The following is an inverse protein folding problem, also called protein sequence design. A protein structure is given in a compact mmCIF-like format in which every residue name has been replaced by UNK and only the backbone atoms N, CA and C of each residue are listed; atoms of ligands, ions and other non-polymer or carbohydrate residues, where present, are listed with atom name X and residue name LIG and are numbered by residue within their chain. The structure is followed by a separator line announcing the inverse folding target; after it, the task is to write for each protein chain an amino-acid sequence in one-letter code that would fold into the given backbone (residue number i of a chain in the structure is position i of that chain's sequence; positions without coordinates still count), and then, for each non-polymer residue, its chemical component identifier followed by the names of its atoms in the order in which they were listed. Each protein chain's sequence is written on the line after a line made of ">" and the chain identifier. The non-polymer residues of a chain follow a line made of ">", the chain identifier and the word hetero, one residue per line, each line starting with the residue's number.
data_IF_938254250005
#
_entry.id   IF_938254250005
#
_cell.length_a   1.000
_cell.length_b   1.000
_cell.length_c   1.000
_cell.angle_alpha   90.00
_cell.angle_beta   90.00
_cell.angle_gamma   90.00
#
_symmetry.space_group_name_H-M   'P 1'
#
loop_
_entity.id
_entity.type
_entity.pdbx_description
1 polymer ?
#
# COMPACT_ATOMS: atom_id res chain seq x y z
N UNK A 1 -2.96 -6.81 -18.57
CA UNK A 1 -1.48 -6.72 -18.28
C UNK A 1 -1.35 -7.82 -17.22
N UNK A 2 -0.80 -8.82 -17.80
CA UNK A 2 -0.57 -10.27 -17.23
C UNK A 2 0.23 -10.70 -15.65
N UNK A 3 0.44 -11.09 -15.29
CA UNK A 3 1.26 -11.65 -13.67
C UNK A 3 3.03 -11.41 -14.19
N UNK A 4 2.96 -11.44 -15.20
CA UNK A 4 4.70 -11.48 -16.09
C UNK A 4 4.83 -9.69 -15.89
N UNK A 5 4.06 -9.29 -15.38
CA UNK A 5 4.76 -7.98 -15.33
C UNK A 5 5.65 -7.52 -13.67
N UNK A 6 4.89 -8.55 -12.77
CA UNK A 6 5.11 -8.79 -11.53
C UNK A 6 6.13 -9.76 -11.12
N UNK A 7 6.27 -10.72 -12.12
CA UNK A 7 7.67 -11.49 -11.93
C UNK A 7 9.04 -10.74 -12.98
N UNK A 8 8.61 -9.98 -13.50
CA UNK A 8 10.02 -9.55 -13.97
C UNK A 8 10.60 -8.31 -12.98
N UNK A 9 9.94 -7.90 -12.09
CA UNK A 9 10.47 -7.60 -10.60
C UNK A 9 10.68 -7.69 -9.35
N UNK A 10 9.73 -8.98 -9.26
CA UNK A 10 9.56 -9.85 -7.84
C UNK A 10 9.48 -11.43 -8.64
N UNK A 11 10.89 -12.01 -9.27
CA UNK A 11 10.96 -13.38 -10.00
C UNK A 11 10.83 -14.40 -8.51
N UNK A 12 10.91 -14.24 -7.11
CA UNK A 12 11.23 -15.51 -6.51
C UNK A 12 9.78 -15.32 -5.67
N UNK A 13 8.31 -14.95 -6.46
CA UNK A 13 7.05 -14.97 -6.15
C UNK A 13 6.66 -16.87 -5.98
N UNK A 14 6.22 -16.78 -5.16
CA UNK A 14 5.72 -18.69 -4.91
C UNK A 14 4.79 -18.60 -5.86
N UNK A 15 4.07 -20.16 -6.20
CA UNK A 15 3.08 -20.54 -6.46
C UNK A 15 2.12 -20.28 -6.20
N UNK A 16 1.56 -20.07 -4.42
CA UNK A 16 0.40 -19.50 -3.76
C UNK A 16 0.66 -18.00 -4.12
N UNK A 17 1.29 -17.07 -4.06
CA UNK A 17 1.82 -15.47 -4.45
C UNK A 17 1.10 -15.64 -5.89
N UNK A 18 1.63 -16.22 -6.98
CA UNK A 18 1.04 -15.90 -8.36
C UNK A 18 -0.10 -16.64 -8.38
N UNK A 19 -0.57 -17.13 -7.50
CA UNK A 19 -2.02 -17.81 -7.92
C UNK A 19 -2.70 -16.46 -7.43
N UNK A 20 -2.43 -16.11 -5.90
CA UNK A 20 -3.39 -14.81 -5.06
C UNK A 20 -3.20 -13.19 -6.26
N UNK A 21 -1.91 -13.28 -6.47
CA UNK A 21 -2.37 -12.00 -7.44
C UNK A 21 -3.04 -12.49 -8.90
N UNK A 22 -3.05 -13.38 -9.41
CA UNK A 22 -3.51 -13.94 -10.36
C UNK A 22 -5.21 -13.60 -10.55
N UNK A 23 -5.43 -13.77 -9.23
CA UNK A 23 -7.00 -13.82 -8.86
C UNK A 23 -7.87 -12.00 -8.66
N UNK A 24 -6.59 -11.29 -8.27
CA UNK A 24 -7.04 -9.72 -7.54
C UNK A 24 -7.90 -9.23 -9.14
N UNK A 25 -7.45 -9.37 -10.62
CA UNK A 25 -8.00 -8.79 -11.55
C UNK A 25 -9.63 -8.97 -11.66
N UNK A 26 -10.03 -10.00 -11.28
CA UNK A 26 -11.57 -10.66 -11.21
C UNK A 26 -12.05 -9.99 -9.92
N UNK A 27 -11.36 -10.32 -8.71
CA UNK A 27 -11.80 -9.71 -7.74
C UNK A 27 -12.12 -8.01 -7.70
N UNK A 28 -11.23 -7.93 -8.02
CA UNK A 28 -11.72 -6.17 -7.99
C UNK A 28 -12.76 -5.63 -8.81
N UNK A 29 -12.23 -6.53 -9.91
CA UNK A 29 -13.90 -6.29 -11.04
C UNK A 29 -14.79 -6.30 -10.82
N UNK A 30 -15.31 -7.54 -10.26
CA UNK A 30 -16.41 -8.24 -9.15
C UNK A 30 -17.12 -6.85 -8.44
N UNK A 31 -16.37 -6.27 -7.43
CA UNK A 31 -16.25 -5.65 -6.20
C UNK A 31 -16.48 -4.23 -7.07
N UNK A 32 -15.89 -3.62 -8.00
CA UNK A 32 -15.85 -2.80 -8.65
C UNK A 32 -17.37 -2.33 -8.98
N UNK A 33 -18.63 -3.31 -9.52
CA UNK A 33 -19.51 -3.38 -10.42
C UNK A 33 -20.60 -2.88 -8.76
N UNK A 34 -20.31 -3.14 -7.73
CA UNK A 34 -20.90 -3.45 -6.54
C UNK A 34 -20.76 -1.89 -6.21
N UNK A 35 -19.55 -1.35 -5.86
CA UNK A 35 -18.70 -0.41 -5.35
C UNK A 35 -17.73 0.01 -6.13
N UNK A 36 -18.04 1.44 -5.91
CA UNK A 36 -16.85 2.33 -7.19
C UNK A 36 -15.36 2.57 -6.45
N UNK A 37 -14.99 1.40 -6.16
CA UNK A 37 -12.87 1.29 -5.73
C UNK A 37 -11.76 1.73 -6.33
N UNK A 38 -12.11 1.56 -7.94
CA UNK A 38 -11.18 1.84 -8.13
C UNK A 38 -11.75 2.47 -9.66
N UNK A 39 -10.93 3.94 -10.15
CA UNK A 39 -11.81 4.20 -11.50
C UNK A 39 -12.01 2.93 -12.58
N UNK A 40 -12.77 3.62 -13.52
CA UNK A 40 -13.35 2.36 -14.44
C UNK A 40 -12.22 2.69 -15.71
N UNK A 41 -11.80 3.75 -15.33
CA UNK A 41 -9.95 3.90 -16.56
C UNK A 41 -8.78 3.01 -15.75
N UNK A 42 -8.62 2.72 -14.78
CA UNK A 42 -7.52 2.49 -13.85
C UNK A 42 -8.07 0.84 -13.57
N UNK A 43 -9.28 0.72 -13.26
CA UNK A 43 -9.72 -1.21 -13.74
C UNK A 43 -8.70 -1.39 -14.43
N UNK A 44 -8.58 -1.73 -15.95
CA UNK A 44 -7.94 -2.28 -16.76
C UNK A 44 -6.48 -2.17 -16.57
N UNK A 45 -6.01 -1.27 -15.49
CA UNK A 45 -4.22 -1.15 -15.79
C UNK A 45 -4.20 -1.56 -14.21
N UNK A 46 -5.23 -1.89 -13.34
CA UNK A 46 -4.70 -2.54 -12.17
C UNK A 46 -3.45 -3.03 -12.09
N UNK A 47 -3.09 -4.12 -12.13
CA UNK A 47 -1.67 -4.83 -12.21
C UNK A 47 -0.45 -3.69 -12.30
N UNK A 48 -0.55 -3.10 -12.85
CA UNK A 48 0.15 -2.12 -12.94
C UNK A 48 0.08 -0.83 -12.33
N UNK A 49 -0.77 -0.06 -12.09
CA UNK A 49 -0.97 1.30 -11.35
C UNK A 49 -1.11 1.45 -9.94
N UNK A 50 -2.08 -0.39 -9.63
CA UNK A 50 -2.21 -0.46 -8.45
C UNK A 50 -1.75 -1.77 -7.61
N UNK A 51 -1.01 -2.59 -8.12
CA UNK A 51 -0.73 -3.67 -7.55
C UNK A 51 0.92 -3.50 -7.84
N UNK A 52 1.66 -3.62 -8.89
CA UNK A 52 3.42 -3.32 -8.96
C UNK A 52 3.35 -1.58 -8.33
N UNK A 53 2.49 -1.07 -8.60
CA UNK A 53 2.76 0.46 -7.75
C UNK A 53 2.92 0.45 -6.38
N UNK A 54 1.77 -0.39 -5.04
CA UNK A 54 2.14 -0.82 -3.89
C UNK A 54 3.57 -1.49 -3.67
N UNK A 55 3.71 -2.78 -4.47
CA UNK A 55 4.37 -3.66 -4.46
C UNK A 55 5.72 -2.91 -4.71
N UNK A 56 6.24 -1.81 -5.17
CA UNK A 56 7.20 -0.73 -5.27
C UNK A 56 7.71 -0.32 -3.97
N UNK A 57 7.57 -0.53 -2.91
CA UNK A 57 7.80 -0.14 -1.23
C UNK A 57 8.89 -0.92 -1.14
N UNK A 58 8.57 -2.52 -1.36
CA UNK A 58 9.20 -3.60 -1.18
C UNK A 58 10.39 -3.78 -2.14
N UNK A 59 11.02 -3.00 -3.09
CA UNK A 59 12.30 -2.62 -3.84
C UNK A 59 13.02 -2.08 -2.58
N UNK A 60 12.90 -0.95 -1.92
CA UNK A 60 13.42 -0.20 -1.21
C UNK A 60 13.50 -0.59 0.43
N UNK A 61 12.08 -1.08 0.81
CA UNK A 61 12.25 -1.39 2.17
C UNK A 61 12.16 -2.51 2.12
N UNK A 62 12.22 -3.61 3.22
CA UNK A 62 12.23 -5.15 3.56
C UNK A 62 11.19 -4.83 4.93
N UNK A 63 9.88 -5.49 4.19
CA UNK A 63 8.52 -5.73 5.19
C UNK A 63 8.20 -7.08 5.41
N UNK A 64 8.95 -7.92 5.20
CA UNK A 64 9.05 -9.70 5.71
C UNK A 64 9.98 -9.80 7.04
N UNK A 65 9.48 -9.27 8.12
CA UNK A 65 10.41 -9.70 9.06
C UNK A 65 9.60 -9.71 10.24
N UNK A 66 8.47 -9.83 10.54
CA UNK A 66 7.64 -10.31 11.20
C UNK A 66 6.51 -8.80 12.02
N UNK A 67 6.60 -7.66 11.25
CA UNK A 67 6.39 -6.66 11.33
C UNK A 67 5.35 -6.54 11.43
N UNK A 68 4.24 -5.33 12.54
CA UNK A 68 3.44 -4.90 12.61
C UNK A 68 3.03 -3.83 11.58
N UNK A 69 2.05 -3.77 10.78
CA UNK A 69 2.14 -2.30 9.73
C UNK A 69 0.54 -1.93 9.53
N UNK A 70 0.67 -0.66 9.56
CA UNK A 70 -0.62 -0.18 9.56
C UNK A 70 -0.86 0.54 8.16
N UNK A 71 -1.57 0.46 6.83
CA UNK A 71 -1.97 0.81 5.88
C UNK A 71 -3.33 2.19 6.04
N UNK A 72 -3.26 3.26 6.09
CA UNK A 72 -4.13 4.04 6.50
C UNK A 72 -4.50 5.17 5.35
N UNK A 73 -5.64 4.86 5.37
CA UNK A 73 -6.88 5.67 4.15
C UNK A 73 -6.57 4.52 2.64
N UNK A 74 -6.33 3.01 3.18
CA UNK A 74 -5.82 1.87 2.38
C UNK A 74 -6.88 1.88 0.98
N UNK A 75 -8.12 2.26 1.01
CA UNK A 75 -9.14 2.68 0.31
C UNK A 75 -9.76 1.24 -0.25
N UNK A 76 -9.21 0.40 -1.49
CA UNK A 76 -9.53 -0.80 -2.23
C UNK A 76 -8.59 -1.90 -0.96
N UNK A 77 -8.00 -1.53 -0.61
CA UNK A 77 -7.02 -2.12 0.03
C UNK A 77 -5.17 -2.16 -0.34
N UNK A 78 -5.34 -0.85 -1.00
CA UNK A 78 -3.57 -0.31 -1.90
C UNK A 78 -2.80 0.61 -0.60
N UNK A 79 -1.80 0.23 -0.50
CA UNK A 79 -0.87 -0.94 -0.66
C UNK A 79 -1.18 -1.97 -0.04
N UNK A 80 -1.68 -1.94 1.06
CA UNK A 80 -1.41 -3.22 1.95
C UNK A 80 -1.75 -4.56 1.47
N UNK A 81 -3.05 -5.05 0.43
CA UNK A 81 -2.97 -6.24 0.14
C UNK A 81 -2.12 -6.69 -0.52
N UNK A 82 -1.44 -6.34 -1.65
CA UNK A 82 -0.73 -6.45 -2.30
C UNK A 82 0.77 -6.98 -1.75
N UNK A 83 1.28 -5.82 -0.61
CA UNK A 83 2.28 -5.92 0.24
C UNK A 83 2.22 -7.43 1.34
N UNK A 84 0.61 -7.26 1.77
CA UNK A 84 0.52 -8.62 2.42
C UNK A 84 0.52 -9.93 1.78
N UNK A 85 0.50 -10.20 0.59
CA UNK A 85 0.91 -11.44 -0.43
C UNK A 85 2.13 -11.37 -0.01
N UNK A 86 2.90 -10.71 -0.45
CA UNK A 86 4.69 -11.04 -0.52
C UNK A 86 5.42 -11.10 0.50
N UNK A 87 4.39 -10.27 1.72
CA UNK A 87 5.20 -10.67 2.86
C UNK A 87 4.45 -11.22 4.24
N UNK A 88 3.81 -12.39 4.21
CA UNK A 88 4.00 -12.92 4.63
C UNK A 88 3.92 -13.61 6.40
N UNK A 89 5.05 -13.10 6.74
CA UNK A 89 5.35 -13.35 7.81
C UNK A 89 5.48 -11.83 8.66
N UNK A 90 4.77 -10.76 8.05
CA UNK A 90 3.87 -9.45 8.53
C UNK A 90 2.88 -9.66 8.56
N UNK A 91 2.29 -8.78 9.80
CA UNK A 91 1.02 -8.49 9.69
C UNK A 91 0.27 -6.70 9.32
N UNK A 92 -0.78 -7.17 8.43
CA UNK A 92 -1.42 -6.06 7.97
C UNK A 92 -2.82 -5.40 8.65
N UNK A 93 -3.10 -4.61 9.35
CA UNK A 93 -4.09 -3.86 9.48
C UNK A 93 -4.04 -2.58 8.78
N UNK A 94 -5.43 -2.75 7.87
CA UNK A 94 -5.70 -2.24 6.85
C UNK A 94 -7.09 -0.69 7.31
N UNK A 95 -6.90 -0.14 7.37
CA UNK A 95 -7.92 1.20 7.61
C UNK A 95 -8.51 2.40 6.76
N UNK A 96 -9.69 2.00 6.81
CA UNK A 96 -10.24 3.89 6.18
C UNK A 96 -11.75 3.68 6.91
N UNK A 97 -11.91 5.05 7.01
CA UNK A 97 -13.79 5.73 7.44
C UNK A 97 -14.24 5.42 6.66
N UNK A 98 -14.36 5.15 5.52
CA UNK A 98 -15.64 4.98 4.19
C UNK A 98 -15.81 2.92 4.59
N UNK A 99 -16.74 2.65 5.38
CA UNK A 99 -16.69 1.06 5.61
C UNK A 99 -17.33 0.32 4.14
N UNK A 100 -18.00 0.53 3.80
CA UNK A 100 -17.70 0.22 2.35
C UNK A 100 -16.66 -0.35 1.39
N UNK A 101 -15.99 0.42 1.75
CA UNK A 101 -14.23 -0.27 1.03
C UNK A 101 -13.57 -0.88 1.95
N UNK A 102 -13.98 -1.06 3.31
CA UNK A 102 -13.36 -2.11 3.92
C UNK A 102 -14.10 -3.33 3.84
N UNK A 103 -15.48 -2.91 3.61
CA UNK A 103 -16.60 -4.25 2.97
C UNK A 103 -15.47 -5.24 1.83
N UNK A 104 -14.87 -4.49 1.32
CA UNK A 104 -14.02 -4.85 -0.11
C UNK A 104 -12.68 -5.13 0.43
N UNK A 105 -11.79 -4.87 0.90
CA UNK A 105 -10.86 -5.35 1.79
C UNK A 105 -10.96 -6.60 2.38
N UNK A 106 -11.84 -6.49 3.20
CA UNK A 106 -12.28 -7.88 3.94
C UNK A 106 -12.89 -8.87 3.05
N UNK A 107 -13.25 -8.68 1.83
CA UNK A 107 -13.74 -9.49 1.01
C UNK A 107 -12.46 -10.05 0.14
N UNK A 108 -11.88 -9.16 -0.49
CA UNK A 108 -10.61 -9.82 -1.33
C UNK A 108 -9.98 -10.63 0.11
N UNK A 109 -9.44 -10.55 0.87
CA UNK A 109 -8.59 -11.30 1.73
C UNK A 109 -9.20 -12.39 2.38
N UNK A 110 -10.77 -12.33 2.43
CA UNK A 110 -11.36 -13.79 2.56
C UNK A 110 -10.96 -14.88 0.86
N UNK A 111 -11.51 -14.48 0.11
CA UNK A 111 -10.94 -14.86 -1.08
C UNK A 111 -9.58 -15.57 -1.22
N UNK A 112 -8.89 -14.46 -1.39
CA UNK A 112 -7.22 -14.67 -1.05
C UNK A 112 -6.35 -15.90 -0.28
N UNK A 113 -7.30 -15.97 1.11
CA UNK A 113 -6.64 -16.90 2.06
C UNK A 113 -6.21 -16.27 3.13
N UNK A 114 -6.21 -14.83 2.99
CA UNK A 114 -4.88 -14.24 3.48
C UNK A 114 -4.68 -13.96 5.20
N UNK A 115 -4.01 -14.75 5.85
CA UNK A 115 -4.30 -14.64 7.37
C UNK A 115 -3.62 -13.71 7.99
N UNK A 116 -3.08 -12.90 7.41
CA UNK A 116 -2.02 -11.86 8.13
C UNK A 116 -2.23 -10.58 7.36
N UNK A 117 -3.77 -10.33 7.14
CA UNK A 117 -4.25 -9.31 6.37
C UNK A 117 -5.45 -8.96 7.12
N UNK A 118 -6.10 -8.03 7.61
CA UNK A 118 -7.39 -7.22 7.87
C UNK A 118 -8.07 -6.35 7.77
N UNK A 119 -9.15 -5.41 7.48
CA UNK A 119 -9.78 -4.39 7.44
C UNK A 119 -10.11 -3.98 8.37
N UNK A 120 -10.00 -2.62 8.79
CA UNK A 120 -10.65 -2.02 10.00
C UNK A 120 -11.52 -0.95 9.37
N UNK A 121 -12.70 -1.02 9.56
CA UNK A 121 -13.50 0.56 9.35
C UNK A 121 -13.67 1.19 10.60
N UNK A 122 -12.45 1.82 10.48
CA UNK A 122 -11.74 3.14 11.53
C UNK A 122 -11.27 5.03 10.98
N UNK A 123 -11.20 5.56 11.81
CA UNK A 123 -10.78 6.48 11.24
C UNK A 123 -9.46 7.04 12.28
N UNK A 124 -8.21 6.93 11.32
CA UNK A 124 -7.41 6.97 11.77
C UNK A 124 -6.75 7.79 13.52
N UNK A 125 -7.48 9.31 13.19
CA UNK A 125 -7.60 9.86 14.10
C UNK A 125 -8.08 8.88 15.61
N UNK A 126 -8.64 8.75 15.76
CA UNK A 126 -9.15 7.98 16.79
C UNK A 126 -8.12 5.97 16.91
N UNK A 127 -7.73 5.60 16.23
CA UNK A 127 -7.15 4.60 16.29
C UNK A 127 -6.05 4.72 17.22
N UNK A 128 -5.58 3.30 18.05
CA UNK A 128 -4.96 3.68 19.27
C UNK A 128 -3.93 2.47 19.22
N UNK A 129 -4.03 1.38 18.87
CA UNK A 129 -3.15 0.64 18.41
C UNK A 129 -1.33 1.06 17.51
N UNK A 130 -0.34 0.22 17.99
CA UNK A 130 1.15 0.84 17.84
C UNK A 130 1.96 0.39 16.82
N UNK A 131 2.18 0.35 15.72
CA UNK A 131 2.82 -0.29 14.90
C UNK A 131 4.31 -0.01 14.88
N UNK A 132 5.44 -0.97 13.79
CA UNK A 132 6.31 -0.87 13.11
C UNK A 132 6.26 0.20 11.98
N UNK A 133 5.37 -0.20 10.98
CA UNK A 133 5.70 0.35 10.34
C UNK A 133 4.22 1.18 9.50
N UNK A 134 3.83 2.32 9.11
CA UNK A 134 2.78 2.88 8.54
C UNK A 134 2.92 3.10 6.90
N UNK A 135 2.35 2.67 6.50
CA UNK A 135 1.98 2.80 4.97
C UNK A 135 0.93 3.81 4.54
N UNK A 136 0.58 4.74 3.58
CA UNK A 136 -0.22 4.89 2.83
C UNK A 136 -0.06 5.34 1.12
N UNK A 137 -0.97 5.54 0.64
CA UNK A 137 -1.11 6.42 -0.68
C UNK A 137 -2.35 6.86 -1.21
N UNK A 138 -1.48 7.98 -1.94
CA UNK A 138 -2.39 9.45 -2.24
C UNK A 138 -3.44 9.74 -0.89
N UNK A 139 -3.22 9.96 0.19
CA UNK A 139 -3.67 10.86 0.99
C UNK A 139 -3.21 11.90 1.74
N UNK A 140 -3.90 12.69 2.46
CA UNK A 140 -3.41 14.27 2.46
C UNK A 140 -2.44 14.76 2.58
N UNK A 141 -1.88 16.39 2.44
CA UNK A 141 -0.69 16.71 2.93
C UNK A 141 0.31 15.84 4.28
N UNK A 142 1.71 15.71 3.54
CA UNK A 142 2.76 15.24 4.11
C UNK A 142 2.20 15.36 5.70
N UNK A 143 2.58 16.83 6.16
CA UNK A 143 2.55 17.02 7.42
C UNK A 143 1.68 17.12 8.34
N UNK A 144 0.28 16.90 7.94
CA UNK A 144 -1.18 16.57 8.62
C UNK A 144 -1.03 15.31 8.82
N UNK A 145 -0.45 14.56 7.90
CA UNK A 145 -0.59 13.13 7.70
C UNK A 145 0.23 12.51 9.29
N UNK A 146 1.52 13.26 9.18
CA UNK A 146 2.52 13.24 10.25
C UNK A 146 1.94 13.40 11.87
N UNK A 147 1.07 13.90 11.91
CA UNK A 147 0.65 14.31 13.11
C UNK A 147 -0.54 13.50 13.76
N UNK A 148 -1.13 12.77 13.42
CA UNK A 148 -1.91 11.17 13.12
C UNK A 148 -1.25 10.70 13.40
N UNK A 149 -0.41 10.35 12.41
CA UNK A 149 0.30 8.85 12.36
C UNK A 149 1.68 8.49 13.26
N UNK A 150 2.64 9.64 13.57
CA UNK A 150 3.26 9.67 14.54
C UNK A 150 3.13 8.89 15.50
N UNK A 151 2.88 9.43 16.30
CA UNK A 151 1.34 8.36 17.59
C UNK A 151 1.45 7.16 17.55
N UNK A 152 0.97 6.43 15.93
CA UNK A 152 0.80 4.96 16.02
C UNK A 152 2.18 4.17 15.60
N UNK A 153 3.18 4.95 16.15
CA UNK A 153 4.50 4.54 15.60
C UNK A 153 5.06 3.82 16.96
N UNK A 154 5.26 2.79 16.83
CA UNK A 154 6.50 2.37 17.97
C UNK A 154 7.87 3.30 18.00
N UNK A 155 8.98 2.79 19.05
CA UNK A 155 9.88 3.87 18.99
C UNK A 155 10.94 2.99 17.54
N UNK A 156 11.71 4.06 16.95
CA UNK A 156 12.16 3.65 15.74
C UNK A 156 10.92 3.25 14.84
N UNK A 157 9.69 3.28 14.79
CA UNK A 157 9.19 3.21 13.93
C UNK A 157 8.97 4.44 12.49
N UNK A 158 8.85 3.57 11.46
CA UNK A 158 8.64 4.51 9.90
C UNK A 158 7.31 5.00 9.27
N UNK A 159 7.20 5.59 8.76
CA UNK A 159 6.24 5.56 7.64
C UNK A 159 6.70 5.58 5.99
N UNK A 160 6.17 5.11 5.52
CA UNK A 160 6.10 4.95 3.83
C UNK A 160 4.95 4.99 3.14
N UNK A 161 4.96 5.92 2.55
CA UNK A 161 4.01 6.65 1.46
C UNK A 161 4.38 6.88 0.10
N UNK A 162 3.50 6.09 -0.69
CA UNK A 162 3.39 6.33 -2.31
C UNK A 162 2.94 7.55 -2.62
N UNK A 163 3.75 8.53 -3.17
CA UNK A 163 3.28 9.98 -3.40
C UNK A 163 3.70 9.85 -5.25
N UNK A 164 3.05 11.16 -5.75
CA UNK A 164 3.58 11.41 -7.56
C UNK A 164 4.07 12.91 -6.99
N UNK A 165 4.70 13.45 -8.35
CA UNK A 165 5.12 14.59 -8.80
C UNK A 165 5.85 15.78 -7.98
N UNK A 166 6.24 16.87 -8.14
CA UNK A 166 7.00 17.49 -7.15
C UNK A 166 6.48 17.69 -5.50
N UNK A 167 7.15 17.04 -4.64
CA UNK A 167 7.09 16.85 -3.70
C UNK A 167 7.75 18.21 -2.93
N UNK A 168 8.78 19.21 -3.33
CA UNK A 168 9.44 19.99 -2.80
C UNK A 168 8.82 20.91 -1.40
N UNK A 169 7.67 21.15 -1.66
CA UNK A 169 6.57 22.46 -1.29
C UNK A 169 5.92 21.34 -0.31
N UNK A 170 5.73 20.06 -0.68
CA UNK A 170 4.57 19.36 0.79
C UNK A 170 6.25 18.64 1.80
N UNK A 171 7.37 18.46 1.27
CA UNK A 171 8.08 18.05 2.39
C UNK A 171 9.29 19.27 2.77
N UNK A 172 8.76 20.87 2.33
CA UNK A 172 9.94 21.88 3.03
C UNK A 172 10.17 21.38 4.43
N UNK A 173 9.09 20.67 5.23
CA UNK A 173 9.59 21.40 6.41
C UNK A 173 9.93 19.94 7.24
N UNK A 174 9.94 19.20 6.48
CA UNK A 174 10.58 17.75 7.25
C UNK A 174 11.43 16.81 6.38
N UNK A 175 11.95 17.93 5.44
CA UNK A 175 13.17 16.96 4.50
C UNK A 175 14.55 16.60 5.34
N UNK A 176 14.57 16.88 6.61
CA UNK A 176 16.05 16.63 7.18
C UNK A 176 15.42 15.19 7.91
N UNK A 177 14.39 14.54 7.67
CA UNK A 177 13.60 13.58 8.45
C UNK A 177 13.24 12.29 7.13
N UNK A 178 13.14 12.67 6.51
CA UNK A 178 12.58 11.79 4.84
C UNK A 178 13.80 11.53 4.16
N UNK A 179 13.71 10.25 3.69
CA UNK A 179 14.25 9.51 2.12
C UNK A 179 13.35 9.56 1.19
N UNK A 180 14.00 10.00 0.06
CA UNK A 180 12.65 10.17 -1.15
C UNK A 180 13.33 9.43 -2.18
N UNK A 181 12.79 8.62 -2.71
CA UNK A 181 13.31 7.30 -3.58
C UNK A 181 12.58 7.43 -4.82
N UNK A 182 13.01 7.82 -5.76
CA UNK A 182 11.78 7.76 -7.49
C UNK A 182 12.17 6.07 -7.35
N UNK A 183 10.73 5.82 -7.58
CA UNK A 183 10.35 4.96 -8.32
C UNK A 183 10.80 4.19 -9.56
N UNK A 184 10.98 5.10 -10.61
CA UNK A 184 11.69 4.64 -11.60
C UNK A 184 12.96 4.17 -11.63
N UNK A 185 13.78 4.56 -10.55
CA UNK A 185 14.96 3.73 -10.14
C UNK A 185 14.55 2.47 -10.45
N UNK A 186 14.07 1.72 -10.22
CA UNK A 186 13.76 0.48 -9.70
C UNK A 186 12.59 -0.21 -10.78
N UNK A 187 11.91 0.50 -11.08
CA UNK A 187 10.68 0.19 -12.53
C UNK A 187 10.42 1.46 -13.44
N UNK A 188 10.51 0.34 -14.56
CA UNK A 188 10.09 0.83 -15.59
C UNK A 188 9.04 1.45 -16.27
N UNK A 189 8.80 2.27 -16.89
CA UNK A 189 7.77 3.18 -17.72
C UNK A 189 7.00 4.10 -17.21
N UNK A 190 6.33 4.97 -18.04
CA UNK A 190 5.84 6.25 -18.09
C UNK A 190 5.02 6.79 -16.76
N UNK A 191 4.25 5.86 -15.81
CA UNK A 191 3.54 5.39 -15.30
C UNK A 191 4.61 6.03 -13.99
N UNK A 192 5.85 5.49 -13.62
CA UNK A 192 6.37 5.69 -12.48
C UNK A 192 7.41 6.74 -12.41
N UNK A 193 7.85 7.25 -13.86
CA UNK A 193 8.31 8.46 -14.28
C UNK A 193 8.27 9.63 -12.47
N UNK A 194 7.05 9.95 -12.37
CA UNK A 194 6.74 10.69 -11.60
C UNK A 194 6.06 10.43 -10.03
N UNK A 195 6.27 8.63 -10.11
CA UNK A 195 6.29 8.12 -8.72
C UNK A 195 7.53 8.22 -7.77
N UNK A 196 7.16 8.27 -6.59
CA UNK A 196 7.86 8.45 -5.20
C UNK A 196 7.64 7.72 -3.90
N UNK A 197 8.60 7.25 -3.54
CA UNK A 197 8.33 6.65 -1.93
C UNK A 197 9.15 7.92 -1.18
N UNK A 198 8.22 7.87 -0.23
CA UNK A 198 9.00 9.30 1.05
C UNK A 198 8.89 8.36 2.30
N UNK A 199 10.06 7.84 2.48
CA UNK A 199 10.40 7.29 4.17
C UNK A 199 10.53 8.04 5.00
N UNK A 200 10.17 8.18 6.09
CA UNK A 200 10.06 8.96 7.24
C UNK A 200 10.62 8.16 8.27
N UNK A 201 11.36 8.34 9.64
CA UNK A 201 11.92 7.60 10.04
C UNK A 201 11.42 8.75 12.02
N UNK A 202 11.07 8.15 12.91
CA UNK A 202 10.23 8.42 14.24
C UNK A 202 11.41 8.82 14.98
#
# INVERSE_FOLDING_TARGET
>A
MSIQILEKYFPNLTDVQKDQFGQLQGLYSEWNEKINIVSRKDIDELMERHILHSLSISLFYDLDNGLDVLDIGTGGGFPGIPLAIINPTSNFVLIDSIGKKIKVVNGVCKSLGLKNCVGLHENAKHHKSIYDIALSRAVTAFDPFLEYTTPLLKNNGKILCLKGGDLSQELKNVQKSVKLFSISDKIEGEFFETKKLVLYSK
#
